data_IF_556145392605
#
_entry.id   IF_556145392605
#
_cell.length_a   1.000
_cell.length_b   1.000
_cell.length_c   1.000
_cell.angle_alpha   90.00
_cell.angle_beta   90.00
_cell.angle_gamma   90.00
#
_symmetry.space_group_name_H-M   'P 1'
#
loop_
_entity.id
_entity.type
_entity.pdbx_description
1 polymer ?
#
# COMPACT_ATOMS: atom_id res chain seq x y z
N UNK A 1 -5.86 1.08 -24.79
CA UNK A 1 -6.44 -0.22 -24.17
C UNK A 1 -5.82 0.80 -22.37
N UNK A 2 -7.44 0.91 -22.19
CA UNK A 2 -7.94 0.93 -20.83
C UNK A 2 -7.00 0.69 -19.65
N UNK A 3 -6.59 -0.54 -19.52
CA UNK A 3 -5.51 -1.22 -18.76
C UNK A 3 -4.62 -0.33 -18.52
N UNK A 4 -3.80 0.15 -19.63
CA UNK A 4 -2.47 0.58 -20.02
C UNK A 4 -2.75 2.39 -19.26
N UNK A 5 -4.25 2.70 -19.33
CA UNK A 5 -4.28 4.19 -18.84
C UNK A 5 -4.47 4.50 -17.67
N UNK A 6 -5.30 3.29 -16.82
CA UNK A 6 -5.22 3.47 -15.43
C UNK A 6 -4.35 2.93 -14.72
N UNK A 7 -3.34 2.54 -15.33
CA UNK A 7 -1.89 2.35 -14.60
C UNK A 7 -0.75 3.16 -15.06
N UNK A 8 -0.99 3.67 -15.90
CA UNK A 8 -0.38 5.17 -16.38
C UNK A 8 -0.83 5.96 -14.78
N UNK A 9 -2.29 6.37 -14.53
CA UNK A 9 -2.87 7.27 -14.14
C UNK A 9 -2.24 6.67 -12.63
N UNK A 10 -2.78 5.76 -12.37
CA UNK A 10 -2.15 4.79 -10.93
C UNK A 10 -0.28 5.08 -10.46
N UNK A 11 0.51 4.82 -11.40
CA UNK A 11 1.58 5.16 -11.03
C UNK A 11 2.40 6.83 -10.72
N UNK A 12 1.30 7.38 -11.40
CA UNK A 12 1.10 9.16 -11.24
C UNK A 12 0.78 9.78 -10.32
N UNK A 13 0.42 9.03 -9.43
CA UNK A 13 -0.63 8.89 -8.51
C UNK A 13 -2.24 9.82 -8.47
N UNK A 14 -2.47 9.85 -9.75
CA UNK A 14 -3.78 10.64 -9.93
C UNK A 14 -4.95 9.59 -9.69
N UNK A 15 -4.76 8.34 -9.94
CA UNK A 15 -5.46 7.75 -9.58
C UNK A 15 -5.26 6.77 -8.64
N UNK A 16 -6.13 6.28 -7.13
CA UNK A 16 -5.70 4.84 -5.91
C UNK A 16 -6.31 3.47 -6.87
N UNK A 17 -5.70 2.86 -6.41
CA UNK A 17 -6.04 1.49 -6.62
C UNK A 17 -6.76 0.81 -5.26
N UNK A 18 -8.44 0.91 -5.27
CA UNK A 18 -9.01 0.50 -3.57
C UNK A 18 -9.21 -1.01 -4.34
N UNK A 19 -9.26 -1.33 -2.64
CA UNK A 19 -9.26 -2.82 -2.50
C UNK A 19 -10.07 -3.15 -1.43
N UNK A 20 -9.93 -4.56 -1.21
CA UNK A 20 -10.57 -4.88 0.08
C UNK A 20 -11.82 -6.20 0.24
N UNK A 21 -12.58 -6.90 0.67
CA UNK A 21 -13.54 -7.73 0.91
C UNK A 21 -14.15 -7.53 1.62
N UNK A 22 -15.75 -7.35 2.19
CA UNK A 22 -16.46 -7.56 3.31
C UNK A 22 -16.49 -6.21 4.10
N UNK A 23 -16.21 -6.21 5.33
CA UNK A 23 -16.49 -4.37 6.04
C UNK A 23 -15.42 -3.48 5.60
N UNK A 24 -14.32 -3.87 5.75
CA UNK A 24 -12.83 -2.72 5.88
C UNK A 24 -12.54 -3.02 4.14
N UNK A 25 -12.77 -1.77 3.98
CA UNK A 25 -11.47 -1.36 2.24
C UNK A 25 -10.48 -1.29 2.16
N UNK A 26 -9.59 -0.35 1.56
CA UNK A 26 -8.37 0.13 1.38
C UNK A 26 -8.13 0.97 0.29
N UNK A 27 -7.58 1.68 0.31
CA UNK A 27 -6.86 2.13 -0.98
C UNK A 27 -5.17 2.46 -0.84
N UNK A 28 -4.32 2.52 -1.81
CA UNK A 28 -3.23 3.08 -2.33
C UNK A 28 -2.84 4.20 -3.44
N UNK A 29 -2.86 5.27 -3.11
CA UNK A 29 -2.26 5.78 -3.87
C UNK A 29 -0.61 6.14 -4.35
N UNK A 30 -0.41 5.63 -5.15
CA UNK A 30 1.14 5.07 -5.50
C UNK A 30 1.70 6.70 -5.22
N UNK A 31 2.77 6.69 -4.28
CA UNK A 31 3.66 7.94 -4.27
C UNK A 31 3.03 9.27 -3.29
N UNK A 32 1.83 8.67 -2.54
CA UNK A 32 0.80 9.63 -2.19
C UNK A 32 0.54 8.93 -0.33
N UNK A 33 0.11 8.47 -0.24
CA UNK A 33 -0.87 7.34 1.13
C UNK A 33 -1.36 6.11 0.92
N UNK A 34 -1.46 5.99 1.92
CA UNK A 34 -2.78 4.03 2.14
C UNK A 34 -3.86 4.80 3.07
N UNK A 35 -5.35 4.33 2.92
CA UNK A 35 -6.16 4.56 3.57
C UNK A 35 -6.51 3.36 3.80
N UNK A 36 -7.36 2.85 5.35
CA UNK A 36 -8.47 1.61 5.03
C UNK A 36 -9.39 2.44 5.32
N UNK A 37 -10.82 2.12 5.48
CA UNK A 37 -11.94 2.57 5.39
C UNK A 37 -13.00 2.04 5.43
N UNK A 38 -14.12 1.83 5.69
CA UNK A 38 -15.53 1.30 6.18
C UNK A 38 -16.27 2.72 6.18
N UNK A 39 -17.20 2.48 4.85
CA UNK A 39 -18.15 3.24 4.43
C UNK A 39 -19.55 2.12 4.13
N UNK A 40 -20.63 3.38 5.04
CA UNK A 40 -21.91 2.80 4.72
C UNK A 40 -22.62 3.69 4.76
N UNK A 41 -23.52 4.16 3.61
CA UNK A 41 -24.46 5.14 3.21
C UNK A 41 -23.68 6.05 2.29
N UNK A 42 -23.91 7.01 3.38
CA UNK A 42 -23.10 8.71 3.39
C UNK A 42 -21.90 8.80 4.39
N UNK A 43 -22.07 7.72 5.21
CA UNK A 43 -20.73 7.42 6.81
C UNK A 43 -19.68 6.77 5.77
N UNK A 44 -18.29 7.45 6.09
CA UNK A 44 -17.08 6.88 6.03
C UNK A 44 -16.43 7.44 6.97
N UNK A 45 -16.03 6.26 7.60
CA UNK A 45 -14.86 6.01 8.50
C UNK A 45 -13.94 5.58 8.23
N UNK A 46 -12.55 6.48 7.69
CA UNK A 46 -11.31 6.54 7.66
C UNK A 46 -9.97 6.35 8.57
N UNK A 47 -9.01 5.56 8.25
CA UNK A 47 -7.96 5.90 9.08
C UNK A 47 -6.74 5.93 8.17
N UNK A 48 -5.53 6.83 8.10
CA UNK A 48 -4.66 7.03 7.27
C UNK A 48 -3.19 5.88 7.63
N UNK A 49 -2.74 5.02 7.06
CA UNK A 49 -2.13 3.72 7.91
C UNK A 49 -0.82 4.05 7.30
N UNK A 50 -0.74 5.25 5.92
CA UNK A 50 0.74 6.01 5.69
C UNK A 50 0.61 7.26 4.38
N UNK A 51 1.76 7.80 4.61
CA UNK A 51 2.07 9.00 3.68
C UNK A 51 3.48 8.27 2.95
N UNK A 52 3.24 9.04 1.63
CA UNK A 52 4.87 8.14 1.23
C UNK A 52 6.03 9.58 1.33
N UNK A 53 7.03 9.28 1.88
CA UNK A 53 8.23 10.26 2.03
C UNK A 53 9.57 9.55 1.28
N UNK A 54 9.78 9.85 0.68
CA UNK A 54 11.42 9.50 0.16
C UNK A 54 12.38 8.90 0.91
N UNK A 55 12.91 10.07 1.62
CA UNK A 55 13.91 9.82 2.73
C UNK A 55 13.58 8.82 3.64
N UNK A 56 12.29 9.12 4.40
CA UNK A 56 11.86 7.69 5.22
C UNK A 56 11.77 6.55 4.60
N UNK A 57 11.47 6.28 3.56
CA UNK A 57 11.69 5.23 3.20
C UNK A 57 12.88 4.79 2.56
N UNK A 58 13.93 5.23 2.58
CA UNK A 58 15.45 5.20 2.01
C UNK A 58 15.97 4.95 3.40
N UNK A 59 15.57 5.25 4.19
CA UNK A 59 16.17 5.07 5.78
C UNK A 59 15.31 3.70 6.24
N UNK A 60 14.52 3.68 5.78
CA UNK A 60 13.65 1.89 6.31
C UNK A 60 14.28 1.03 5.70
N UNK A 61 14.89 1.35 4.21
CA UNK A 61 15.36 0.06 3.79
C UNK A 61 16.77 -0.09 3.69
N UNK A 62 17.31 1.25 4.29
CA UNK A 62 18.65 1.12 5.12
C UNK A 62 19.22 0.25 6.29
N UNK A 63 17.83 0.14 6.79
CA UNK A 63 17.42 -0.40 8.47
C UNK A 63 16.87 -2.16 7.84
N UNK A 64 16.53 -2.38 6.75
CA UNK A 64 16.00 -3.46 6.09
C UNK A 64 16.76 -4.05 4.76
N UNK A 65 17.96 -4.56 5.12
CA UNK A 65 18.87 -5.02 3.40
C UNK A 65 17.90 -5.84 3.04
N UNK A 66 16.86 -6.97 3.55
CA UNK A 66 16.24 -7.90 2.89
C UNK A 66 15.63 -7.54 1.97
N UNK A 67 14.71 -5.94 1.92
CA UNK A 67 13.73 -5.97 1.66
C UNK A 67 14.09 -4.74 0.25
N UNK A 68 15.47 -4.57 0.16
CA UNK A 68 16.01 -3.73 -0.70
C UNK A 68 15.74 -4.39 -2.10
N UNK A 69 15.40 -3.55 -3.17
CA UNK A 69 15.92 -4.20 -4.87
C UNK A 69 17.18 -5.01 -4.44
N UNK A 70 17.10 -6.06 -5.26
CA UNK A 70 18.32 -7.03 -5.47
C UNK A 70 18.48 -6.71 -7.18
N UNK A 71 19.59 -6.86 -7.56
CA UNK A 71 20.37 -6.24 -9.29
C UNK A 71 19.92 -7.61 -10.11
N UNK A 72 19.63 -8.63 -9.40
CA UNK A 72 18.76 -9.70 -10.33
C UNK A 72 17.32 -9.39 -10.07
N UNK A 73 16.72 -8.70 -11.06
CA UNK A 73 15.29 -8.73 -11.46
C UNK A 73 14.54 -10.14 -11.77
N UNK A 74 15.34 -10.85 -12.37
CA UNK A 74 14.75 -12.63 -12.71
C UNK A 74 14.06 -12.97 -11.05
N UNK A 75 14.55 -13.11 -10.23
CA UNK A 75 14.04 -13.45 -9.16
C UNK A 75 12.98 -12.70 -8.19
N UNK A 76 13.03 -11.34 -8.43
CA UNK A 76 12.14 -10.24 -7.87
C UNK A 76 10.51 -10.48 -8.26
N UNK A 77 9.88 -11.19 -6.93
CA UNK A 77 8.58 -11.40 -7.43
C UNK A 77 7.73 -9.74 -6.76
N UNK A 78 8.39 -8.96 -5.99
CA UNK A 78 7.59 -7.93 -5.60
C UNK A 78 8.83 -6.34 -5.56
N UNK A 79 7.90 -5.52 -5.13
CA UNK A 79 9.14 -4.26 -4.22
C UNK A 79 8.17 -4.34 -3.49
N UNK A 80 9.18 -3.69 -2.22
CA UNK A 80 8.34 -3.37 -0.97
C UNK A 80 8.60 -1.42 -1.10
N UNK A 81 7.11 -0.77 -0.85
CA UNK A 81 7.72 0.59 -0.52
C UNK A 81 7.20 0.84 0.66
N UNK A 82 7.67 1.71 1.41
CA UNK A 82 7.08 2.01 2.73
C UNK A 82 6.62 3.35 3.11
N UNK A 83 5.29 3.39 3.60
CA UNK A 83 4.85 4.51 4.05
C UNK A 83 4.77 4.89 5.51
N UNK A 84 4.65 6.01 6.27
CA UNK A 84 4.79 6.10 7.27
C UNK A 84 4.27 7.58 7.70
N UNK A 85 4.00 8.15 9.30
CA UNK A 85 3.29 9.02 9.65
C UNK A 85 2.11 8.75 9.09
N UNK A 86 1.15 7.82 9.62
CA UNK A 86 -0.47 7.49 9.21
C UNK A 86 -0.93 8.17 10.16
N UNK A 87 -2.47 8.38 11.30
CA UNK A 87 -2.83 8.67 12.19
C UNK A 87 -2.24 8.10 13.58
N UNK A 88 -2.37 8.73 14.57
CA UNK A 88 -1.70 8.22 15.60
C UNK A 88 -2.98 7.28 16.52
N UNK A 89 -1.93 5.99 16.37
CA UNK A 89 -2.17 4.83 17.44
C UNK A 89 -2.68 5.09 18.76
N UNK A 90 -3.34 4.85 19.38
CA UNK A 90 -4.23 4.86 20.59
C UNK A 90 -3.75 4.05 21.72
N UNK A 91 -3.37 3.04 21.54
CA UNK A 91 -2.83 1.55 21.50
C UNK A 91 -1.07 2.18 21.83
N UNK A 92 -0.25 2.29 20.97
CA UNK A 92 0.92 2.19 20.42
C UNK A 92 1.21 3.61 21.01
N UNK A 93 0.50 4.43 21.09
CA UNK A 93 1.32 5.86 21.15
C UNK A 93 2.36 6.41 19.93
N UNK A 94 1.81 5.43 19.21
CA UNK A 94 2.82 5.75 17.48
C UNK A 94 1.98 6.21 16.53
N UNK A 95 2.51 6.95 15.48
CA UNK A 95 1.70 7.10 14.39
C UNK A 95 1.88 5.62 13.38
N UNK A 96 0.68 5.52 12.46
CA UNK A 96 0.50 4.19 11.46
C UNK A 96 1.48 3.92 10.45
N UNK A 97 2.11 2.70 10.22
CA UNK A 97 3.24 2.63 8.72
C UNK A 97 2.41 1.48 8.68
N UNK A 98 3.07 1.39 7.16
CA UNK A 98 2.43 0.51 6.06
C UNK A 98 3.40 -0.09 5.25
N UNK A 99 3.85 -1.43 4.89
CA UNK A 99 4.83 -1.91 4.06
C UNK A 99 3.80 -2.53 3.17
N UNK A 100 3.80 -1.36 1.40
CA UNK A 100 3.25 -1.97 0.34
C UNK A 100 4.17 -2.77 -0.40
N UNK A 101 3.35 -4.21 -0.76
CA UNK A 101 4.16 -5.64 -1.46
C UNK A 101 3.71 -4.87 -3.20
N UNK A 102 4.42 -4.29 -4.11
CA UNK A 102 3.69 -4.13 -5.64
C UNK A 102 4.36 -5.24 -6.11
N UNK A 103 3.47 -6.13 -6.82
CA UNK A 103 3.73 -7.01 -7.54
C UNK A 103 3.45 -7.42 -8.93
N UNK A 104 4.44 -7.98 -9.71
CA UNK A 104 4.23 -7.92 -11.11
C UNK A 104 3.33 -9.44 -11.56
N UNK A 105 2.42 -9.23 -12.20
CA UNK A 105 1.10 -10.55 -12.05
C UNK A 105 1.89 -10.52 -13.69
N UNK A 106 2.05 -12.33 -13.95
CA UNK A 106 2.78 -12.67 -15.36
C UNK A 106 1.33 -12.92 -16.27
N UNK A 107 0.06 -12.82 -15.72
CA UNK A 107 -1.35 -13.54 -16.23
C UNK A 107 -2.00 -11.82 -16.13
N UNK A 108 -2.37 -10.96 -16.72
CA UNK A 108 -3.68 -9.59 -16.30
C UNK A 108 -5.24 -10.83 -16.32
N UNK A 109 -5.17 -11.11 -15.36
CA UNK A 109 -6.40 -11.79 -14.78
C UNK A 109 -7.45 -10.11 -14.94
N UNK A 110 -8.64 -10.17 -15.19
CA UNK A 110 -9.73 -9.12 -15.40
C UNK A 110 -10.04 -7.60 -14.35
N UNK A 111 -9.40 -8.16 -13.29
CA UNK A 111 -9.57 -7.62 -12.01
C UNK A 111 -8.25 -7.20 -11.05
N UNK A 112 -7.61 -6.08 -11.33
CA UNK A 112 -6.71 -5.91 -10.31
C UNK A 112 -6.73 -5.78 -8.88
N UNK A 113 -7.99 -5.16 -8.27
CA UNK A 113 -8.38 -5.24 -7.24
C UNK A 113 -8.91 -6.41 -6.34
N UNK A 114 -9.09 -7.51 -7.27
CA UNK A 114 -9.01 -8.52 -6.13
C UNK A 114 -8.29 -9.48 -5.65
N UNK A 115 -7.05 -9.09 -5.77
CA UNK A 115 -5.87 -9.62 -5.08
C UNK A 115 -5.09 -9.22 -4.18
N UNK A 116 -5.70 -7.90 -3.78
CA UNK A 116 -5.12 -7.33 -2.41
C UNK A 116 -5.42 -7.57 -1.04
N UNK A 117 -4.28 -7.67 -0.11
CA UNK A 117 -4.92 -8.35 0.93
C UNK A 117 -4.14 -7.24 2.30
N UNK A 118 -4.91 -6.63 3.05
CA UNK A 118 -4.14 -6.19 4.23
C UNK A 118 -3.88 -7.56 5.66
N UNK A 119 -3.06 -7.18 6.10
CA UNK A 119 -2.33 -7.63 7.66
C UNK A 119 -1.49 -6.62 8.31
N UNK A 120 -2.06 -7.17 10.09
CA UNK A 120 -1.42 -6.68 11.15
C UNK A 120 -1.23 -7.39 11.20
N UNK A 121 0.41 -7.17 11.15
CA UNK A 121 1.47 -8.28 11.97
C UNK A 121 1.91 -7.72 13.01
N UNK A 122 1.65 -6.47 13.34
CA UNK A 122 1.93 -5.87 14.63
C UNK A 122 0.55 -4.43 15.15
N UNK A 123 0.60 -4.64 15.95
CA UNK A 123 -0.21 -3.84 16.49
C UNK A 123 -0.13 -2.12 15.51
N UNK A 124 -0.64 -1.76 15.23
CA UNK A 124 -1.02 -0.13 13.98
C UNK A 124 0.19 -0.44 12.82
N UNK A 125 0.96 -1.61 12.72
CA UNK A 125 2.07 -1.57 11.61
C UNK A 125 1.41 -2.78 10.25
N UNK A 126 0.95 -2.25 9.41
CA UNK A 126 0.28 -2.74 8.14
C UNK A 126 1.08 -3.40 6.88
N UNK A 127 0.76 -4.65 6.44
CA UNK A 127 1.41 -5.00 5.09
C UNK A 127 0.34 -4.90 4.26
N UNK A 128 0.22 -4.23 3.45
CA UNK A 128 -0.71 -4.42 1.58
C UNK A 128 0.37 -5.14 0.90
N UNK A 129 -0.32 -6.38 0.42
CA UNK A 129 0.11 -7.13 -0.87
C UNK A 129 -0.99 -7.13 -1.81
#
# INVERSE_FOLDING_TARGET
>A
DVDREFLGNFFSGRECLPGGTGWWKYEICYGKHVIQFHEEGQHRISVLLGIWNRDKHIEWLNKNPKKKPSGNTKDRQFVSLYYTDGDMCELTKTRRVVEVKLRCQKKMDKSHATSMYLVEPETCSYVLG
#
